data_IF_535429826581
#
_entry.id   IF_535429826581
#
_cell.length_a   1.000
_cell.length_b   1.000
_cell.length_c   1.000
_cell.angle_alpha   90.00
_cell.angle_beta   90.00
_cell.angle_gamma   90.00
#
_symmetry.space_group_name_H-M   'P 1'
#
loop_
_entity.id
_entity.type
_entity.pdbx_description
1 polymer ?
#
# COMPACT_ATOMS: atom_id res chain seq x y z
N UNK A 1 -20.48 10.44 -8.89
CA UNK A 1 -20.24 12.30 -8.69
C UNK A 1 -19.56 12.93 -9.50
N UNK A 2 -18.19 12.66 -9.94
CA UNK A 2 -17.46 13.45 -10.68
C UNK A 2 -17.78 13.69 -12.37
N UNK A 3 -18.67 12.72 -12.81
CA UNK A 3 -18.96 12.62 -14.28
C UNK A 3 -19.57 14.10 -14.38
N UNK A 4 -20.99 14.05 -13.53
CA UNK A 4 -21.86 14.86 -13.31
C UNK A 4 -21.57 16.46 -13.38
N UNK A 5 -20.65 16.45 -12.43
CA UNK A 5 -19.65 17.88 -12.38
C UNK A 5 -19.08 18.30 -13.71
N UNK A 6 -18.19 17.30 -14.32
CA UNK A 6 -17.31 17.74 -15.26
C UNK A 6 -18.47 18.14 -16.42
N UNK A 7 -19.81 17.35 -16.90
CA UNK A 7 -20.84 17.91 -17.58
C UNK A 7 -21.10 18.99 -17.66
N UNK A 8 -21.80 19.25 -16.42
CA UNK A 8 -21.78 20.52 -16.42
C UNK A 8 -20.88 21.67 -16.02
N UNK A 9 -19.44 21.05 -16.07
CA UNK A 9 -18.30 21.98 -16.80
C UNK A 9 -18.12 22.49 -18.12
N UNK A 10 -18.13 21.11 -18.34
CA UNK A 10 -18.11 21.28 -20.23
C UNK A 10 -19.18 21.85 -21.23
N UNK A 11 -20.07 22.00 -20.47
CA UNK A 11 -21.57 23.33 -20.84
C UNK A 11 -21.33 24.59 -20.60
N UNK A 12 -20.48 24.69 -20.39
CA UNK A 12 -19.96 26.28 -20.02
C UNK A 12 -18.65 26.57 -21.22
N UNK A 13 -18.10 25.41 -21.51
CA UNK A 13 -16.60 25.71 -23.25
C UNK A 13 -17.37 25.87 -23.92
N UNK A 14 -17.61 27.18 -24.41
CA UNK A 14 -18.22 28.04 -25.54
C UNK A 14 -17.57 27.06 -26.99
N UNK A 15 -16.74 26.58 -27.16
CA UNK A 15 -16.14 26.19 -28.10
C UNK A 15 -16.49 24.71 -28.32
N UNK A 16 -17.35 23.70 -30.00
CA UNK A 16 -17.15 22.63 -29.52
C UNK A 16 -16.48 22.02 -29.56
N UNK A 17 -15.16 22.04 -29.91
CA UNK A 17 -14.10 21.28 -30.40
C UNK A 17 -13.52 21.35 -29.15
N UNK A 18 -13.12 21.84 -28.32
CA UNK A 18 -12.60 22.23 -26.80
C UNK A 18 -13.69 21.18 -26.00
N UNK A 19 -15.12 21.48 -25.82
CA UNK A 19 -15.97 20.67 -25.13
C UNK A 19 -15.67 19.15 -25.40
N UNK A 20 -15.51 18.92 -26.63
CA UNK A 20 -15.37 17.80 -27.08
C UNK A 20 -13.93 17.00 -26.56
N UNK A 21 -12.90 17.50 -26.64
CA UNK A 21 -11.69 17.27 -26.46
C UNK A 21 -11.88 17.33 -24.73
N UNK A 22 -12.61 18.14 -23.90
CA UNK A 22 -12.42 17.91 -22.14
C UNK A 22 -13.48 16.92 -21.88
N UNK A 23 -14.74 16.52 -22.70
CA UNK A 23 -15.49 15.21 -22.12
C UNK A 23 -14.45 14.33 -22.88
N UNK A 24 -13.96 14.25 -23.99
CA UNK A 24 -13.45 12.71 -24.21
C UNK A 24 -12.05 12.74 -23.03
N UNK A 25 -11.28 13.69 -22.70
CA UNK A 25 -10.03 13.76 -21.69
C UNK A 25 -10.73 13.41 -19.97
N UNK A 26 -11.55 13.50 -19.94
CA UNK A 26 -12.87 13.13 -18.57
C UNK A 26 -12.84 11.59 -18.80
N UNK A 27 -13.89 11.43 -20.03
CA UNK A 27 -13.81 9.87 -20.22
C UNK A 27 -12.68 9.13 -19.91
N UNK A 28 -11.71 9.53 -20.69
CA UNK A 28 -10.65 8.68 -20.55
C UNK A 28 -9.83 8.82 -18.83
N UNK A 29 -10.50 9.39 -18.36
CA UNK A 29 -9.59 9.65 -16.62
C UNK A 29 -10.61 8.91 -15.87
N UNK A 30 -11.66 8.71 -16.26
CA UNK A 30 -12.79 8.08 -15.34
C UNK A 30 -12.46 6.37 -15.84
N UNK A 31 -12.20 5.83 -17.20
CA UNK A 31 -12.03 4.98 -17.43
C UNK A 31 -10.77 4.35 -16.87
N UNK A 32 -9.49 5.32 -17.22
CA UNK A 32 -8.14 4.94 -16.01
C UNK A 32 -8.61 4.66 -14.67
N UNK A 33 -9.34 5.04 -14.04
CA UNK A 33 -9.33 5.23 -12.58
C UNK A 33 -10.25 3.87 -12.50
N UNK A 34 -11.55 3.40 -13.23
CA UNK A 34 -11.75 2.14 -12.81
C UNK A 34 -10.90 0.90 -13.06
N UNK A 35 -9.93 0.83 -14.01
CA UNK A 35 -9.22 0.01 -14.41
C UNK A 35 -8.07 -0.13 -13.38
N UNK A 36 -7.49 0.85 -13.01
CA UNK A 36 -6.55 0.88 -11.71
C UNK A 36 -7.40 0.22 -10.50
N UNK A 37 -8.23 0.66 -10.22
CA UNK A 37 -9.20 -0.42 -9.19
C UNK A 37 -9.41 -1.89 -9.76
N UNK A 38 -9.93 -2.08 -10.83
CA UNK A 38 -9.85 -3.79 -10.90
C UNK A 38 -8.63 -4.39 -10.74
N UNK A 39 -7.24 -3.62 -11.55
CA UNK A 39 -6.03 -4.23 -11.68
C UNK A 39 -5.72 -4.58 -10.41
N UNK A 40 -6.07 -3.23 -9.30
CA UNK A 40 -4.87 -2.94 -7.93
C UNK A 40 -5.45 -4.37 -7.08
N UNK A 41 -6.73 -4.36 -7.02
CA UNK A 41 -7.39 -5.28 -6.66
C UNK A 41 -6.96 -7.10 -6.89
N UNK A 42 -7.66 -7.23 -8.35
CA UNK A 42 -6.56 -8.56 -8.86
C UNK A 42 -5.60 -8.86 -8.50
N UNK A 43 -4.32 -7.75 -8.96
CA UNK A 43 -2.77 -8.11 -8.43
C UNK A 43 -2.54 -8.06 -7.04
N UNK A 44 -3.49 -7.72 -6.02
CA UNK A 44 -3.49 -7.95 -4.36
C UNK A 44 -4.15 -9.06 -4.76
N UNK A 45 -5.06 -9.64 -4.93
CA UNK A 45 -5.88 -10.84 -4.66
C UNK A 45 -4.97 -12.37 -5.25
N UNK A 46 -4.54 -11.99 -6.25
CA UNK A 46 -3.02 -13.11 -7.06
C UNK A 46 -1.62 -13.15 -6.19
N UNK A 47 -1.43 -11.76 -5.42
CA UNK A 47 -0.32 -12.28 -4.80
C UNK A 47 -0.84 -12.95 -3.41
N UNK A 48 -2.17 -12.66 -2.76
CA UNK A 48 -2.11 -13.72 -1.82
C UNK A 48 -2.74 -14.92 -2.06
N UNK A 49 -3.11 -15.14 -3.34
CA UNK A 49 -3.16 -16.68 -3.95
C UNK A 49 -1.84 -16.95 -3.83
N UNK A 50 -0.88 -17.03 -4.87
CA UNK A 50 0.35 -17.31 -4.68
C UNK A 50 1.25 -17.36 -3.62
N UNK A 51 1.25 -16.43 -2.58
CA UNK A 51 1.48 -16.67 -1.13
C UNK A 51 1.47 -17.34 -0.06
N UNK A 52 0.17 -17.62 -0.21
CA UNK A 52 -0.47 -19.18 0.64
C UNK A 52 -0.40 -20.50 -0.28
N UNK A 53 -0.88 -20.67 -1.47
CA UNK A 53 -0.14 -22.08 -2.50
C UNK A 53 1.04 -22.29 -2.44
N UNK A 54 2.00 -21.51 -2.48
CA UNK A 54 2.99 -21.78 -2.04
C UNK A 54 4.04 -22.28 -1.33
N UNK A 55 3.44 -22.07 -0.05
CA UNK A 55 3.56 -22.03 1.63
C UNK A 55 4.67 -20.44 1.78
N UNK A 56 4.36 -19.67 0.82
CA UNK A 56 5.06 -18.34 1.72
C UNK A 56 4.48 -18.32 2.98
N UNK A 57 3.36 -18.18 2.85
CA UNK A 57 2.72 -17.93 4.17
C UNK A 57 1.64 -18.95 4.25
N UNK A 58 1.12 -18.86 6.04
CA UNK A 58 0.36 -19.96 5.92
C UNK A 58 -1.26 -18.79 6.08
N UNK A 59 -2.11 -19.49 5.72
CA UNK A 59 -3.39 -19.29 5.81
C UNK A 59 -4.10 -19.11 7.28
N UNK A 60 -4.05 -20.17 8.01
CA UNK A 60 -4.44 -20.10 9.70
C UNK A 60 -3.65 -19.67 10.75
N UNK A 61 -2.13 -19.11 10.40
CA UNK A 61 -1.12 -19.59 11.41
C UNK A 61 -1.21 -18.00 12.18
N UNK A 62 -1.68 -16.84 12.04
CA UNK A 62 -2.00 -15.86 12.56
C UNK A 62 -0.78 -14.90 12.25
N UNK A 63 -0.49 -15.23 10.38
CA UNK A 63 0.44 -13.95 10.27
C UNK A 63 0.55 -12.59 10.39
N UNK A 64 1.23 -11.87 10.57
CA UNK A 64 0.64 -10.31 11.09
C UNK A 64 -0.11 -10.01 9.62
N UNK A 65 -1.10 -8.69 9.65
CA UNK A 65 -1.48 -8.50 8.88
C UNK A 65 -0.89 -7.25 8.03
N UNK A 66 0.34 -6.60 8.98
CA UNK A 66 0.99 -5.62 8.37
C UNK A 66 2.13 -6.24 6.53
N UNK A 67 2.54 -7.79 7.24
CA UNK A 67 2.96 -8.54 6.40
C UNK A 67 2.44 -9.07 5.03
N UNK A 68 0.79 -8.95 5.34
CA UNK A 68 0.23 -10.17 4.60
C UNK A 68 -0.08 -9.18 3.47
N UNK A 69 -0.96 -8.24 4.20
CA UNK A 69 -1.46 -7.11 3.12
C UNK A 69 -0.20 -6.21 2.64
N UNK A 70 0.99 -5.90 3.04
CA UNK A 70 1.89 -4.99 2.61
C UNK A 70 2.89 -5.15 1.64
N UNK A 71 2.59 -6.86 1.42
CA UNK A 71 3.27 -7.75 0.50
C UNK A 71 2.23 -7.67 -0.74
N UNK A 72 0.78 -7.75 -0.46
CA UNK A 72 -0.03 -7.56 -1.55
C UNK A 72 0.26 -6.51 -2.10
N UNK A 73 -0.09 -5.22 -1.05
CA UNK A 73 0.08 -3.85 -1.77
C UNK A 73 1.25 -3.72 -2.24
N UNK A 74 2.36 -4.34 -1.92
CA UNK A 74 3.76 -4.12 -2.68
C UNK A 74 3.84 -4.94 -4.54
N UNK A 75 2.48 -5.33 -4.26
CA UNK A 75 2.32 -6.28 -5.81
C UNK A 75 1.27 -5.51 -6.53
N UNK A 76 0.58 -5.00 -5.43
CA UNK A 76 -0.41 -4.05 -6.76
C UNK A 76 -0.61 -2.59 -7.20
N UNK A 77 0.33 -2.16 -7.06
CA UNK A 77 0.99 -0.70 -7.99
C UNK A 77 0.15 -0.61 -9.46
N UNK A 78 -0.59 0.18 -9.52
CA UNK A 78 -1.10 0.45 -11.14
C UNK A 78 -1.10 2.15 -11.27
N UNK A 79 -0.81 2.80 -12.20
CA UNK A 79 -1.27 4.25 -12.62
C UNK A 79 -1.39 4.33 -13.97
N UNK A 80 -2.62 5.21 -14.24
CA UNK A 80 -3.33 5.31 -15.85
C UNK A 80 -3.61 4.11 -16.54
N UNK A 81 -5.17 3.55 -15.55
CA UNK A 81 -5.27 1.97 -15.98
C UNK A 81 -4.46 1.39 -16.29
N UNK A 82 -3.08 1.05 -16.10
CA UNK A 82 -2.49 0.03 -16.37
C UNK A 82 -1.48 -0.51 -15.15
N UNK A 83 -0.70 -2.01 -15.17
CA UNK A 83 0.08 -2.34 -13.79
C UNK A 83 1.14 -1.82 -13.99
N UNK A 84 2.14 -1.32 -13.12
CA UNK A 84 3.29 -0.36 -13.70
C UNK A 84 4.23 -1.58 -13.52
N UNK A 85 4.57 -2.09 -12.06
CA UNK A 85 5.90 -2.60 -12.12
C UNK A 85 5.85 -3.77 -10.48
N UNK A 86 6.20 -4.95 -10.35
CA UNK A 86 6.29 -5.21 -9.13
C UNK A 86 7.16 -4.63 -8.15
N UNK A 87 6.70 -4.21 -6.82
CA UNK A 87 7.65 -2.74 -6.17
C UNK A 87 7.73 -1.37 -6.76
N UNK A 88 6.55 -1.04 -7.53
CA UNK A 88 6.85 0.13 -7.88
C UNK A 88 6.08 1.13 -6.51
N UNK A 89 6.49 2.14 -6.84
CA UNK A 89 5.54 3.25 -5.94
C UNK A 89 4.15 3.47 -6.31
N UNK A 90 3.44 3.45 -5.05
CA UNK A 90 1.90 3.05 -5.06
C UNK A 90 0.69 4.54 -4.88
N UNK A 91 0.34 5.38 -6.26
CA UNK A 91 0.07 6.96 -5.56
C UNK A 91 -0.85 6.58 -4.75
N UNK A 92 -2.09 5.45 -4.50
CA UNK A 92 -2.90 5.77 -3.54
C UNK A 92 -2.41 5.53 -1.83
N UNK A 93 -1.49 4.51 -2.05
CA UNK A 93 -0.90 4.51 -0.26
C UNK A 93 -0.14 5.68 -0.40
N UNK A 94 0.78 6.68 -1.23
CA UNK A 94 1.50 7.77 -1.09
C UNK A 94 0.62 8.33 -0.10
N UNK A 95 -0.80 8.77 -1.56
CA UNK A 95 -1.92 9.61 -0.94
C UNK A 95 -2.23 9.65 0.57
N UNK A 96 -2.64 8.24 1.14
CA UNK A 96 -2.75 7.93 2.54
C UNK A 96 -1.83 8.31 3.62
N UNK A 97 -0.28 8.57 3.38
CA UNK A 97 0.75 8.37 3.87
C UNK A 97 0.93 10.11 3.99
N UNK A 98 0.51 10.57 2.64
CA UNK A 98 1.24 12.09 3.06
C UNK A 98 -0.35 12.89 4.15
N UNK A 99 -1.61 12.55 3.90
CA UNK A 99 -2.62 12.93 4.87
C UNK A 99 -2.28 13.11 6.42
N UNK A 100 -1.90 12.00 6.58
CA UNK A 100 -1.16 12.31 8.19
C UNK A 100 -0.26 13.08 8.99
N UNK A 101 0.61 13.58 7.87
CA UNK A 101 1.26 14.13 8.29
C UNK A 101 2.22 14.00 9.29
N UNK A 102 3.29 12.82 9.53
CA UNK A 102 3.71 12.48 10.69
C UNK A 102 3.24 11.43 11.59
N UNK A 103 1.77 11.62 11.50
CA UNK A 103 0.89 11.16 12.72
C UNK A 103 0.83 9.41 12.42
N UNK A 104 1.75 9.07 12.19
CA UNK A 104 1.69 7.18 12.14
C UNK A 104 0.94 5.98 13.09
N UNK A 105 0.65 5.22 13.11
CA UNK A 105 0.66 4.02 14.11
C UNK A 105 2.45 3.53 14.53
N UNK A 106 2.56 3.17 15.83
CA UNK A 106 3.40 3.11 15.76
C UNK A 106 3.81 1.86 15.91
N UNK A 107 5.39 1.73 14.94
CA UNK A 107 5.84 0.56 14.42
C UNK A 107 5.76 -0.74 15.31
N UNK A 108 5.81 -0.83 16.53
CA UNK A 108 5.52 -1.47 17.56
C UNK A 108 3.85 -2.39 17.72
N UNK A 109 2.93 -1.03 17.28
CA UNK A 109 1.88 -1.85 17.52
C UNK A 109 1.68 -2.22 16.14
N UNK A 110 1.99 -1.77 14.86
CA UNK A 110 1.56 -2.25 13.72
C UNK A 110 1.98 -4.03 13.78
N UNK A 111 2.96 -3.99 14.34
CA UNK A 111 3.73 -5.57 14.04
C UNK A 111 2.95 -6.45 15.12
N UNK A 112 2.53 -6.01 16.65
CA UNK A 112 2.15 -6.67 17.65
C UNK A 112 0.82 -7.51 17.00
N UNK A 113 -0.02 -6.23 16.79
CA UNK A 113 -1.45 -6.24 16.70
C UNK A 113 -2.64 -6.14 15.47
N UNK A 114 -3.21 -6.70 15.00
CA UNK A 114 -3.81 -6.19 13.91
C UNK A 114 -5.72 -5.22 14.15
N UNK A 115 -5.35 -4.54 15.73
CA UNK A 115 -6.46 -3.24 15.98
C UNK A 115 -6.83 -2.53 14.85
N UNK A 116 -5.36 -2.19 14.00
CA UNK A 116 -5.81 -1.00 13.03
C UNK A 116 -6.83 -1.60 12.01
N UNK A 117 -7.18 -1.93 11.58
CA UNK A 117 -8.36 -2.84 10.68
C UNK A 117 -9.68 -1.92 11.15
N UNK A 118 -9.84 -2.24 12.37
CA UNK A 118 -11.22 -2.29 13.30
C UNK A 118 -11.18 -0.51 13.05
N UNK A 119 -10.59 0.27 12.98
CA UNK A 119 -10.75 1.99 13.32
C UNK A 119 -10.68 2.72 12.36
N UNK A 120 -10.95 3.77 12.19
CA UNK A 120 -10.80 5.29 10.94
C UNK A 120 -9.11 4.93 10.48
N UNK A 121 -8.32 4.48 10.68
CA UNK A 121 -7.07 4.10 10.62
C UNK A 121 -6.64 3.49 9.39
N UNK A 122 -8.03 2.63 9.26
CA UNK A 122 -7.55 1.24 8.42
C UNK A 122 -6.75 1.84 6.99
N UNK A 123 -7.44 2.96 6.09
CA UNK A 123 -6.21 3.34 5.12
C UNK A 123 -5.02 3.50 5.32
N UNK A 124 -4.49 4.31 6.50
CA UNK A 124 -3.62 4.33 7.04
C UNK A 124 -2.87 3.24 7.26
N UNK A 125 -2.98 1.77 7.48
CA UNK A 125 -2.42 1.12 8.45
C UNK A 125 -2.32 0.40 6.93
N UNK A 126 -3.01 0.02 6.06
CA UNK A 126 -2.71 -0.14 4.61
C UNK A 126 -1.19 1.11 4.47
N UNK A 127 -1.29 1.90 4.48
CA UNK A 127 -0.04 2.47 3.60
C UNK A 127 1.10 2.67 4.47
N UNK A 128 0.78 1.84 5.30
CA UNK A 128 2.09 2.18 6.49
C UNK A 128 2.67 0.20 6.40
N UNK A 129 2.01 -0.03 6.59
CA UNK A 129 1.97 -1.83 5.95
C UNK A 129 3.08 -1.98 4.92
N UNK A 130 2.10 -0.99 3.45
CA UNK A 130 2.93 -1.34 2.48
C UNK A 130 4.63 -0.72 2.71
N UNK A 131 4.59 0.33 3.00
CA UNK A 131 5.86 1.25 3.43
C UNK A 131 6.84 0.33 4.30
N UNK A 132 6.41 -0.45 5.16
CA UNK A 132 7.31 -1.02 6.12
C UNK A 132 7.65 -2.29 5.37
N UNK A 133 6.76 -3.17 4.31
CA UNK A 133 7.02 -4.35 3.64
C UNK A 133 7.92 -3.59 2.11
N UNK A 134 8.33 -2.60 1.82
CA UNK A 134 8.98 -2.10 0.47
C UNK A 134 10.07 -1.94 1.61
N UNK A 135 10.65 -1.23 2.53
CA UNK A 135 11.46 -0.72 2.99
C UNK A 135 12.15 -2.14 3.46
N UNK A 136 11.84 -2.78 4.11
CA UNK A 136 12.20 -4.31 4.11
C UNK A 136 12.86 -5.36 2.94
N UNK A 137 11.92 -5.19 2.04
CA UNK A 137 12.55 -5.42 0.54
C UNK A 137 13.65 -4.70 0.23
N UNK A 138 13.83 -3.55 -0.02
CA UNK A 138 14.41 -2.50 -0.60
C UNK A 138 16.01 -2.78 0.22
N UNK A 139 15.92 -2.63 2.16
CA UNK A 139 17.50 -2.54 2.73
C UNK A 139 17.42 -3.85 3.36
N UNK A 140 16.88 -4.57 3.82
CA UNK A 140 16.82 -5.94 4.29
C UNK A 140 15.93 -7.08 4.05
N UNK A 141 16.35 -7.31 2.21
CA UNK A 141 15.77 -8.39 2.07
C UNK A 141 16.13 -10.04 2.31
N UNK A 142 17.50 -10.38 2.98
CA UNK A 142 17.82 -11.79 3.47
C UNK A 142 17.12 -11.48 5.10
N UNK A 143 16.80 -10.77 5.64
CA UNK A 143 16.11 -10.59 6.92
C UNK A 143 14.67 -10.88 6.57
N UNK A 144 14.47 -10.31 6.23
CA UNK A 144 13.06 -10.48 5.58
C UNK A 144 12.16 -12.31 5.12
N UNK A 145 13.42 -12.66 4.31
CA UNK A 145 13.39 -14.18 3.84
C UNK A 145 13.60 -14.79 5.21
N UNK A 146 14.14 -14.89 6.08
CA UNK A 146 14.28 -15.48 7.53
C UNK A 146 13.29 -15.29 8.00
N UNK A 147 12.82 -13.73 8.08
CA UNK A 147 11.34 -14.11 8.84
C UNK A 147 9.97 -14.82 8.11
N UNK A 148 9.94 -14.77 7.07
CA UNK A 148 9.07 -15.69 6.77
C UNK A 148 9.36 -16.71 6.39
N UNK A 149 10.27 -17.31 6.31
CA UNK A 149 11.07 -18.86 6.68
C UNK A 149 10.20 -19.20 8.17
N UNK A 150 11.11 -18.42 9.10
CA UNK A 150 10.75 -18.45 10.83
C UNK A 150 8.77 -18.57 11.15
N UNK A 151 8.21 -17.51 10.13
CA UNK A 151 6.76 -17.28 10.33
C UNK A 151 6.08 -18.57 9.63
N UNK A 152 6.65 -18.77 8.80
CA UNK A 152 6.29 -20.31 7.96
C UNK A 152 5.94 -22.12 8.53
N UNK A 153 6.58 -21.25 10.13
CA UNK A 153 6.60 -22.62 11.12
C UNK A 153 5.78 -22.28 11.93
N UNK A 154 5.46 -20.96 11.97
CA UNK A 154 4.36 -20.64 13.07
C UNK A 154 3.03 -21.05 13.34
N UNK A 155 2.06 -21.01 14.36
CA UNK A 155 0.67 -21.42 14.25
C UNK A 155 0.06 -20.91 15.01
N UNK A 156 0.31 -19.73 15.55
CA UNK A 156 -0.51 -18.45 16.65
C UNK A 156 0.51 -16.94 16.49
N UNK A 157 -0.31 -16.23 16.97
CA UNK A 157 0.54 -15.16 16.45
C UNK A 157 1.15 -14.13 17.79
N UNK A 158 0.92 -15.33 18.88
CA UNK A 158 1.62 -15.10 20.15
C UNK A 158 3.14 -14.56 20.10
N UNK A 159 4.34 -15.14 19.12
CA UNK A 159 5.69 -14.67 18.73
C UNK A 159 5.72 -13.25 17.56
N UNK A 160 4.63 -12.40 17.05
CA UNK A 160 4.91 -11.29 16.36
C UNK A 160 6.02 -10.72 16.18
N UNK A 161 6.14 -10.13 17.64
CA UNK A 161 7.37 -8.92 17.69
C UNK A 161 8.59 -9.84 18.46
N UNK A 162 8.69 -10.79 18.79
CA UNK A 162 10.03 -12.12 19.62
C UNK A 162 10.43 -12.40 17.93
N UNK A 163 9.69 -12.80 17.31
CA UNK A 163 10.11 -13.03 15.78
C UNK A 163 10.89 -12.33 14.84
N UNK A 164 9.58 -11.25 15.07
CA UNK A 164 10.18 -9.67 14.12
C UNK A 164 11.69 -9.37 15.06
N UNK A 165 11.63 -9.10 16.55
CA UNK A 165 13.30 -8.50 16.61
C UNK A 165 13.85 -9.75 16.51
N UNK A 166 14.06 -10.31 16.55
CA UNK A 166 14.98 -11.53 16.04
C UNK A 166 15.48 -11.76 14.93
N UNK A 167 14.71 -11.04 13.32
CA UNK A 167 15.22 -10.95 12.38
C UNK A 167 15.84 -9.88 11.98
N UNK A 168 15.12 -8.79 12.43
CA UNK A 168 15.09 -7.06 11.86
C UNK A 168 15.96 -6.44 13.31
N UNK A 169 16.42 -7.19 14.16
CA UNK A 169 17.29 -6.65 15.29
C UNK A 169 16.16 -5.37 17.11
N UNK A 170 16.91 -6.56 17.47
CA UNK A 170 15.94 -5.19 19.23
C UNK A 170 15.71 -3.99 19.43
N UNK A 171 16.25 -3.30 18.48
CA UNK A 171 15.99 -2.16 18.82
C UNK A 171 15.07 -1.73 17.60
N UNK A 172 13.81 -1.74 18.50
CA UNK A 172 12.47 -0.87 17.42
C UNK A 172 12.86 0.39 16.93
N UNK A 173 13.31 1.10 18.12
CA UNK A 173 13.04 2.94 18.29
C UNK A 173 14.20 3.73 17.10
N UNK A 174 14.79 2.41 16.87
CA UNK A 174 16.38 3.06 15.51
C UNK A 174 14.99 2.10 14.44
N UNK A 175 14.98 1.13 14.63
CA UNK A 175 14.12 0.86 13.03
C UNK A 175 12.94 2.07 12.44
N UNK A 176 11.62 2.31 13.81
CA UNK A 176 11.18 2.79 13.37
C UNK A 176 11.49 4.35 13.00
N UNK A 177 12.94 5.20 13.65
CA UNK A 177 13.27 6.17 13.21
C UNK A 177 13.65 5.79 11.93
N UNK A 178 14.32 5.01 11.25
CA UNK A 178 14.64 4.55 9.63
C UNK A 178 13.27 4.03 8.82
N UNK A 179 12.25 3.79 9.36
CA UNK A 179 11.11 3.78 8.16
C UNK A 179 10.03 4.75 8.61
N UNK A 180 10.21 5.95 9.58
CA UNK A 180 9.46 6.89 9.27
C UNK A 180 10.04 8.02 8.38
N UNK A 181 11.34 8.13 8.11
CA UNK A 181 12.16 8.84 7.43
C UNK A 181 12.38 8.34 6.01
N UNK A 182 12.21 6.62 6.05
CA UNK A 182 11.61 6.11 4.79
C UNK A 182 10.49 6.74 4.14
N UNK A 183 9.43 6.96 4.81
CA UNK A 183 7.69 7.36 4.43
C UNK A 183 8.07 8.53 4.23
N UNK A 184 9.12 9.36 4.82
CA UNK A 184 9.27 11.23 4.49
C UNK A 184 9.57 11.09 3.05
N UNK A 185 10.62 10.20 2.78
CA UNK A 185 11.30 10.14 1.52
C UNK A 185 11.06 9.86 0.34
N UNK A 186 10.15 8.53 0.15
CA UNK A 186 8.80 8.45 -0.37
C UNK A 186 7.86 9.55 -1.10
N UNK A 187 7.23 9.95 -0.19
CA UNK A 187 6.33 10.51 -0.27
C UNK A 187 7.11 11.94 -0.95
N UNK A 188 8.50 12.50 -0.48
CA UNK A 188 9.19 13.76 -1.28
C UNK A 188 9.46 13.14 -2.39
N UNK A 189 9.52 12.08 -3.13
CA UNK A 189 10.30 11.52 -4.04
C UNK A 189 9.05 11.69 -4.97
N UNK A 190 7.33 10.70 -4.65
CA UNK A 190 6.52 10.67 -5.33
C UNK A 190 5.13 11.73 -5.15
N UNK A 191 5.11 12.87 -4.82
CA UNK A 191 4.51 13.77 -4.52
C UNK A 191 2.99 13.35 -4.80
N UNK A 192 2.36 12.98 -4.21
CA UNK A 192 0.67 12.85 -4.11
C UNK A 192 0.13 14.14 -5.06
N UNK A 193 -0.48 13.24 -6.32
CA UNK A 193 -1.20 14.36 -7.79
C UNK A 193 -2.13 14.79 -6.81
N UNK A 194 -1.97 16.47 -6.62
CA UNK A 194 -2.61 17.62 -6.10
C UNK A 194 -4.20 17.48 -6.60
N UNK A 195 -5.19 16.43 -5.84
CA UNK A 195 -6.67 16.77 -6.56
C UNK A 195 -6.80 18.02 -6.58
N UNK A 196 -7.11 18.64 -7.53
CA UNK A 196 -7.73 19.88 -7.89
C UNK A 196 -8.99 19.39 -7.57
#
# INVERSE_FOLDING_TARGET
ANKQKALKQADRIRNSLDRARFINTIERQVGDVSEDAILSTTMHEAAHQIAFNCGLLQRDAGGPCWLVEGMAIYCESTDQGDWTALGSPNPLRIAELTRVKGNYIPLQKLIENDQWRGTPNVLLGYGQSWALFRLLMEEQTPQLQAYLRTLATRKTSEYRVADFRAAFGNDLTKLETRYQRYMDEVIRRHPAAKVR
#
